data_IF_815819709407
#
_entry.id   IF_815819709407
#
_cell.length_a   1.000
_cell.length_b   1.000
_cell.length_c   1.000
_cell.angle_alpha   90.00
_cell.angle_beta   90.00
_cell.angle_gamma   90.00
#
_symmetry.space_group_name_H-M   'P 1'
#
loop_
_entity.id
_entity.type
_entity.pdbx_description
1 polymer ?
#
# COMPACT_ATOMS: atom_id res chain seq x y z
N UNK A 1 -0.47 12.44 8.59
CA UNK A 1 -1.12 13.38 7.56
C UNK A 1 -2.28 13.34 7.36
N UNK A 2 -2.79 14.00 7.17
CA UNK A 2 -3.94 14.55 6.47
C UNK A 2 -4.38 13.76 5.52
N UNK A 3 -5.60 13.57 5.33
CA UNK A 3 -5.62 12.43 3.85
C UNK A 3 -5.80 13.62 2.58
N UNK A 4 -5.61 14.87 2.67
CA UNK A 4 -5.54 16.06 1.89
C UNK A 4 -3.86 16.13 1.56
N UNK A 5 -3.72 16.03 2.27
CA UNK A 5 -2.23 16.24 2.27
C UNK A 5 -1.15 15.31 1.48
N UNK A 6 -1.83 13.83 1.75
CA UNK A 6 -1.19 12.68 1.06
C UNK A 6 -1.62 12.81 -1.03
N UNK A 7 -2.97 12.99 -0.52
CA UNK A 7 -3.43 13.53 -2.13
C UNK A 7 -3.29 14.73 -2.82
N UNK A 8 -2.33 15.68 -2.30
CA UNK A 8 -1.35 16.52 -2.47
C UNK A 8 -0.31 16.21 -3.33
N UNK A 9 0.15 15.46 -2.45
CA UNK A 9 1.81 15.26 -2.49
C UNK A 9 1.56 13.76 -3.63
N UNK A 10 0.59 13.26 -3.63
CA UNK A 10 0.62 12.07 -4.94
C UNK A 10 -0.03 13.00 -6.33
N UNK A 11 -0.68 14.05 -6.21
CA UNK A 11 -1.10 15.00 -7.72
C UNK A 11 0.11 15.69 -8.06
N UNK A 12 0.69 16.11 -7.56
CA UNK A 12 2.34 16.80 -7.80
C UNK A 12 3.68 15.54 -8.69
N UNK A 13 3.58 14.57 -7.84
CA UNK A 13 4.07 13.60 -8.30
C UNK A 13 3.73 13.11 -9.74
N UNK A 14 2.58 12.69 -10.14
CA UNK A 14 1.79 12.48 -11.25
C UNK A 14 2.11 13.42 -11.98
N UNK A 15 1.85 15.26 -11.56
CA UNK A 15 2.11 16.45 -12.67
C UNK A 15 3.32 16.09 -13.05
N UNK A 16 4.45 16.06 -12.23
CA UNK A 16 5.54 15.93 -12.39
C UNK A 16 6.75 14.79 -13.21
N UNK A 17 5.47 13.67 -13.44
CA UNK A 17 6.13 12.74 -14.16
C UNK A 17 7.06 11.42 -13.70
N UNK A 18 7.23 11.93 -12.22
CA UNK A 18 8.38 11.08 -11.75
C UNK A 18 8.11 10.51 -10.52
N UNK A 19 8.06 9.52 -10.40
CA UNK A 19 8.11 9.17 -8.92
C UNK A 19 8.73 9.42 -7.79
N UNK A 20 8.96 9.99 -6.84
CA UNK A 20 9.94 10.15 -5.72
C UNK A 20 10.51 8.93 -5.04
N UNK A 21 11.56 9.12 -5.09
CA UNK A 21 12.27 7.61 -4.10
C UNK A 21 11.36 7.35 -3.02
N UNK A 22 11.47 6.33 -2.67
CA UNK A 22 10.92 5.67 -1.59
C UNK A 22 11.31 6.26 -0.47
N UNK A 23 12.54 6.68 0.05
CA UNK A 23 12.80 7.25 1.16
C UNK A 23 12.23 8.78 1.25
N UNK A 24 12.07 9.70 0.86
CA UNK A 24 11.08 10.90 0.44
C UNK A 24 9.34 10.66 0.20
N UNK A 25 9.21 9.45 -0.30
CA UNK A 25 7.33 9.48 -0.94
C UNK A 25 6.79 9.19 0.11
N UNK A 26 5.62 10.47 0.26
CA UNK A 26 4.80 10.73 1.26
C UNK A 26 3.39 10.55 0.93
N UNK A 27 3.34 9.45 -0.39
CA UNK A 27 2.10 8.30 -0.20
C UNK A 27 2.39 6.80 -0.68
N UNK A 28 1.63 6.05 -0.85
CA UNK A 28 1.31 4.46 -0.96
C UNK A 28 1.42 4.64 -2.02
N UNK A 29 2.37 3.54 -2.87
CA UNK A 29 2.39 2.74 -4.45
C UNK A 29 1.84 2.18 -4.75
N UNK A 30 1.54 1.64 -5.89
CA UNK A 30 0.86 0.08 -6.01
C UNK A 30 1.77 -0.66 -5.30
N UNK A 31 2.78 -1.08 -5.28
CA UNK A 31 3.72 -1.76 -4.68
C UNK A 31 3.02 -2.48 -3.14
N UNK A 32 3.03 -0.82 -2.82
CA UNK A 32 2.36 -0.81 -1.26
C UNK A 32 1.21 -1.79 -1.01
N UNK A 33 0.05 -1.18 -2.13
CA UNK A 33 -1.21 -1.71 -2.28
C UNK A 33 -0.76 -3.39 -2.40
N UNK A 34 -0.01 -3.94 -3.21
CA UNK A 34 -0.12 -5.58 -3.01
C UNK A 34 0.53 -5.79 -2.52
N UNK A 35 1.22 -5.22 -1.61
CA UNK A 35 1.62 -5.96 -0.21
C UNK A 35 0.47 -6.22 0.90
N UNK A 36 -0.33 -5.05 1.00
CA UNK A 36 -1.47 -5.07 1.89
C UNK A 36 -2.93 -6.25 1.28
N UNK A 37 -2.56 -6.44 0.07
CA UNK A 37 -3.22 -7.00 -0.97
C UNK A 37 -3.21 -8.89 -0.24
N UNK A 38 -2.29 -8.93 -0.43
CA UNK A 38 -1.53 -10.36 0.57
C UNK A 38 -1.84 -10.55 2.06
N UNK A 39 -1.93 -8.97 2.65
CA UNK A 39 -2.01 -9.92 4.20
C UNK A 39 -3.92 -9.58 4.44
N UNK A 40 -4.46 -9.17 3.17
CA UNK A 40 -6.01 -9.36 3.38
C UNK A 40 -6.47 -10.83 3.02
N UNK A 41 -5.90 -11.13 2.06
CA UNK A 41 -6.10 -12.49 1.22
C UNK A 41 -5.78 -13.56 2.49
N UNK A 42 -4.40 -13.36 3.45
CA UNK A 42 -3.62 -13.99 4.27
C UNK A 42 -5.24 -14.08 5.69
N UNK A 43 -5.25 -13.20 6.03
CA UNK A 43 -6.41 -12.50 6.91
C UNK A 43 -7.75 -13.61 6.83
N UNK A 44 -8.20 -13.73 5.24
CA UNK A 44 -9.27 -14.11 4.98
C UNK A 44 -9.16 -16.13 5.17
N UNK A 45 -8.26 -16.04 4.30
CA UNK A 45 -7.76 -17.29 4.60
C UNK A 45 -7.58 -17.99 5.82
N UNK A 46 -7.22 -17.28 7.29
CA UNK A 46 -6.80 -17.71 8.43
C UNK A 46 -8.29 -17.45 9.04
N UNK A 47 -9.00 -16.85 8.48
CA UNK A 47 -10.89 -17.10 9.24
C UNK A 47 -11.32 -17.95 8.81
N UNK A 48 -11.50 -18.77 7.26
CA UNK A 48 -11.62 -19.63 7.10
C UNK A 48 -11.50 -20.91 7.21
N UNK A 49 -10.12 -20.97 7.59
CA UNK A 49 -9.62 -22.13 7.91
C UNK A 49 -9.17 -22.07 9.43
N UNK A 50 -9.92 -21.63 10.42
CA UNK A 50 -9.83 -21.32 11.86
C UNK A 50 -7.96 -21.41 12.23
N UNK A 51 -7.08 -21.44 11.64
CA UNK A 51 -5.79 -21.67 12.02
C UNK A 51 -4.88 -20.47 11.34
N UNK A 52 -3.86 -20.18 11.89
CA UNK A 52 -2.65 -19.58 11.57
C UNK A 52 -2.36 -19.61 10.17
N UNK A 53 -2.12 -18.58 9.14
CA UNK A 53 -2.16 -18.52 7.82
C UNK A 53 -0.82 -17.99 7.71
N UNK A 54 0.65 -17.93 7.13
CA UNK A 54 1.34 -17.15 6.48
C UNK A 54 1.32 -16.11 5.02
N UNK A 55 1.71 -15.41 5.56
CA UNK A 55 1.43 -13.76 4.27
C UNK A 55 2.24 -14.26 3.18
N UNK A 56 1.68 -14.94 2.36
CA UNK A 56 2.36 -15.19 0.76
C UNK A 56 2.47 -13.58 0.12
N UNK A 57 3.97 -13.70 -0.42
CA UNK A 57 3.98 -12.03 -1.15
C UNK A 57 4.60 -12.84 -2.54
#
# INVERSE_FOLDING_TARGET
MPLKTLMQQFYLAVQAGKMPAPEVRRFASFADGADVMYIIDAIVKSHQHQRWVSVMR
#
